data_IF_490505206599
#
_entry.id   IF_490505206599
#
_cell.length_a   1.000
_cell.length_b   1.000
_cell.length_c   1.000
_cell.angle_alpha   90.00
_cell.angle_beta   90.00
_cell.angle_gamma   90.00
#
_symmetry.space_group_name_H-M   'P 1'
#
loop_
_entity.id
_entity.type
_entity.pdbx_description
1 polymer ?
#
# COMPACT_ATOMS: atom_id res chain seq x y z
N UNK A 1 8.36 -17.42 -9.48
CA UNK A 1 8.60 -15.84 -9.46
C UNK A 1 7.74 -14.90 -8.44
N UNK A 2 6.69 -14.63 -8.12
CA UNK A 2 5.96 -14.15 -7.61
C UNK A 2 6.41 -14.43 -6.12
N UNK A 3 6.58 -15.22 -5.55
CA UNK A 3 6.93 -15.66 -4.12
C UNK A 3 8.61 -14.59 -3.88
N UNK A 4 9.66 -14.66 -4.72
CA UNK A 4 10.52 -13.60 -4.57
C UNK A 4 10.52 -12.17 -4.87
N UNK A 5 9.30 -11.99 -5.87
CA UNK A 5 8.89 -10.30 -6.05
C UNK A 5 8.57 -9.83 -4.76
N UNK A 6 7.45 -10.68 -3.94
CA UNK A 6 6.78 -10.08 -2.72
C UNK A 6 8.17 -9.68 -1.61
N UNK A 7 9.15 -10.98 -1.53
CA UNK A 7 9.74 -10.77 -0.60
C UNK A 7 10.57 -9.52 -0.88
N UNK A 8 11.03 -9.46 -2.24
CA UNK A 8 11.96 -8.26 -2.61
C UNK A 8 11.40 -6.63 -2.70
N UNK A 9 9.96 -7.05 -2.75
CA UNK A 9 9.44 -5.56 -2.32
C UNK A 9 9.50 -5.31 -1.00
N UNK A 10 9.11 -6.00 -0.03
CA UNK A 10 9.12 -5.84 1.60
C UNK A 10 10.80 -6.20 2.25
N UNK A 11 11.75 -6.36 1.51
CA UNK A 11 12.88 -6.06 1.78
C UNK A 11 13.42 -4.76 1.73
N UNK A 12 13.17 -4.02 0.32
CA UNK A 12 13.77 -2.81 -0.07
C UNK A 12 12.85 -1.76 1.00
N UNK A 13 11.67 -2.21 1.24
CA UNK A 13 11.09 -1.44 2.34
C UNK A 13 11.72 -1.17 3.71
N UNK A 14 11.90 -2.57 3.83
CA UNK A 14 12.57 -2.50 5.56
C UNK A 14 13.62 -1.86 5.31
N UNK A 15 14.71 -2.27 4.89
CA UNK A 15 15.82 -1.55 3.92
C UNK A 15 16.13 0.00 4.25
N UNK A 16 15.08 0.87 3.52
CA UNK A 16 14.79 1.94 3.31
C UNK A 16 14.23 2.64 4.87
N UNK A 17 13.47 2.28 5.78
CA UNK A 17 12.97 2.50 7.06
C UNK A 17 13.86 2.25 7.91
N UNK A 18 14.99 1.29 7.58
CA UNK A 18 16.33 1.17 8.87
C UNK A 18 17.65 2.24 8.42
N UNK A 19 17.71 2.49 7.26
CA UNK A 19 18.56 3.45 7.17
C UNK A 19 17.96 4.64 7.20
N UNK A 20 17.13 5.06 7.00
CA UNK A 20 16.31 6.14 7.51
C UNK A 20 16.21 6.29 9.19
N UNK A 21 15.78 5.70 9.91
CA UNK A 21 16.10 5.51 11.09
C UNK A 21 17.11 5.43 12.04
N UNK A 22 18.27 4.97 11.35
CA UNK A 22 19.83 5.08 11.63
C UNK A 22 20.14 6.35 11.63
N UNK A 23 19.98 6.92 10.73
CA UNK A 23 20.07 8.59 10.09
C UNK A 23 19.61 9.17 11.29
N UNK A 24 18.29 9.23 11.81
CA UNK A 24 17.34 9.97 12.80
C UNK A 24 18.35 9.94 13.99
N UNK A 25 18.85 8.78 14.44
CA UNK A 25 19.53 7.84 15.88
C UNK A 25 20.93 8.50 15.57
N UNK A 26 21.68 8.49 14.69
CA UNK A 26 22.81 9.47 14.46
C UNK A 26 22.57 11.07 14.81
N UNK A 27 21.69 11.50 14.62
CA UNK A 27 21.53 12.86 13.92
C UNK A 27 21.04 13.14 15.92
N UNK A 28 20.46 11.94 16.40
CA UNK A 28 20.08 12.08 17.71
C UNK A 28 20.70 12.22 18.90
N UNK A 29 22.07 11.07 18.44
CA UNK A 29 23.06 10.94 19.40
C UNK A 29 24.14 11.99 19.89
N UNK A 30 24.20 13.08 18.35
CA UNK A 30 25.48 13.77 18.78
C UNK A 30 24.80 15.30 19.39
N UNK A 31 23.81 14.61 20.68
CA UNK A 31 23.73 16.22 21.51
C UNK A 31 24.45 17.34 21.72
N UNK A 32 25.61 16.54 22.47
CA UNK A 32 26.56 17.43 22.74
C UNK A 32 27.67 18.26 21.84
N UNK A 33 27.96 17.98 20.50
CA UNK A 33 28.73 18.30 20.09
C UNK A 33 27.72 19.50 18.99
N UNK A 34 26.14 19.26 18.98
CA UNK A 34 25.43 20.39 18.12
C UNK A 34 25.42 21.41 19.44
N UNK A 35 25.17 21.02 20.99
CA UNK A 35 25.01 22.37 21.62
C UNK A 35 26.20 23.18 21.48
N UNK A 36 27.58 22.78 21.45
CA UNK A 36 28.40 23.38 21.06
C UNK A 36 28.15 24.49 20.04
N UNK A 37 27.98 23.45 18.59
CA UNK A 37 28.03 24.21 17.43
C UNK A 37 26.81 25.56 17.37
N UNK A 38 26.03 24.99 18.38
CA UNK A 38 24.76 25.78 17.93
C UNK A 38 25.06 27.30 19.11
N UNK A 39 26.04 27.20 20.35
CA UNK A 39 26.64 28.38 21.19
C UNK A 39 27.48 29.17 20.14
N UNK A 40 28.16 28.41 19.48
CA UNK A 40 29.48 29.03 18.34
C UNK A 40 28.46 29.77 17.37
N UNK A 41 27.61 29.43 16.83
CA UNK A 41 26.94 30.30 15.78
C UNK A 41 26.23 31.80 16.19
N UNK A 42 25.35 31.35 17.29
CA UNK A 42 24.71 32.11 18.01
C UNK A 42 25.26 33.44 18.53
N UNK A 43 26.68 32.93 18.80
CA UNK A 43 27.62 34.28 19.42
C UNK A 43 28.72 35.16 18.37
N UNK A 44 28.14 34.24 17.40
CA UNK A 44 28.81 34.91 15.65
C UNK A 44 28.06 35.88 15.29
N UNK A 45 26.53 35.92 15.31
CA UNK A 45 25.46 36.55 14.60
C UNK A 45 25.10 37.45 15.74
N UNK A 46 25.09 37.33 16.90
CA UNK A 46 24.64 38.46 17.91
C UNK A 46 25.88 39.56 18.07
N UNK A 47 27.36 39.08 18.25
CA UNK A 47 28.39 40.40 18.06
C UNK A 47 28.02 40.72 16.47
N UNK A 48 27.92 40.59 15.36
CA UNK A 48 27.78 41.26 14.44
C UNK A 48 26.99 42.71 14.74
N UNK A 49 25.41 42.34 15.14
CA UNK A 49 24.36 43.19 15.64
C UNK A 49 24.46 44.11 16.36
N UNK A 50 25.39 43.68 17.90
CA UNK A 50 25.94 45.00 18.52
C UNK A 50 26.88 45.33 18.56
N UNK A 51 27.91 45.19 17.47
CA UNK A 51 28.93 46.47 16.55
C UNK A 51 27.64 47.53 15.91
N UNK A 52 26.82 47.92 16.47
CA UNK A 52 26.43 49.08 15.83
C UNK A 52 27.01 50.68 15.54
N UNK A 53 27.73 51.11 14.65
CA UNK A 53 28.85 51.72 14.88
C UNK A 53 29.01 53.36 15.31
N UNK A 54 27.91 53.58 16.32
CA UNK A 54 27.75 54.92 17.14
C UNK A 54 26.99 54.86 18.59
N UNK A 55 28.28 53.51 19.18
CA UNK A 55 28.18 53.83 20.74
C UNK A 55 26.94 53.53 21.50
N UNK A 56 25.78 54.01 20.86
CA UNK A 56 24.47 53.86 21.65
C UNK A 56 24.21 52.49 21.30
N UNK A 57 24.13 52.03 23.16
CA UNK A 57 23.80 50.01 23.03
C UNK A 57 22.43 50.12 22.80
N UNK A 58 22.19 49.78 21.95
CA UNK A 58 20.45 49.55 21.39
C UNK A 58 20.13 47.98 22.54
N UNK A 59 19.79 48.35 23.43
CA UNK A 59 19.54 46.81 24.33
C UNK A 59 18.01 46.61 23.15
N UNK A 60 18.11 45.82 22.44
CA UNK A 60 17.27 44.97 21.98
C UNK A 60 17.25 43.78 23.05
N UNK A 61 16.15 44.05 23.86
CA UNK A 61 16.67 43.67 24.99
C UNK A 61 15.64 41.68 24.50
N UNK A 62 17.29 41.07 24.72
CA UNK A 62 17.43 39.62 24.24
C UNK A 62 16.23 38.68 24.96
N UNK A 63 15.28 38.54 24.05
CA UNK A 63 13.75 37.78 24.43
C UNK A 63 14.80 36.59 25.05
N UNK A 64 14.61 36.12 25.95
CA UNK A 64 15.76 34.61 26.73
C UNK A 64 15.50 33.66 26.01
N UNK A 65 14.32 33.43 25.29
CA UNK A 65 14.50 32.31 24.36
C UNK A 65 15.10 31.78 23.27
N UNK A 66 15.74 32.62 22.60
CA UNK A 66 16.35 32.74 21.48
C UNK A 66 17.77 31.79 21.96
N UNK A 67 18.10 31.42 22.76
CA UNK A 67 19.26 31.02 23.19
C UNK A 67 18.83 29.58 24.03
N UNK A 68 17.59 29.06 23.94
CA UNK A 68 17.42 27.69 24.54
C UNK A 68 17.96 26.84 23.62
N UNK A 69 19.38 26.44 23.25
CA UNK A 69 19.72 25.75 22.14
C UNK A 69 19.25 24.14 22.59
N UNK A 70 18.79 23.80 24.14
CA UNK A 70 17.87 22.64 24.68
C UNK A 70 16.87 22.68 24.01
N UNK A 71 16.00 23.21 23.70
CA UNK A 71 14.04 23.71 23.22
C UNK A 71 14.90 23.60 22.26
N UNK A 72 15.55 23.76 20.99
CA UNK A 72 15.67 23.92 19.78
C UNK A 72 15.82 22.29 19.46
N UNK A 73 16.56 21.89 19.79
CA UNK A 73 17.44 20.40 19.81
C UNK A 73 16.13 19.66 20.13
N UNK A 74 15.28 19.79 21.00
CA UNK A 74 14.35 18.96 21.30
C UNK A 74 12.72 19.35 20.50
N UNK A 75 12.56 20.40 19.33
CA UNK A 75 11.64 20.52 19.00
C UNK A 75 12.12 20.40 17.23
N UNK A 76 13.76 20.10 17.14
CA UNK A 76 14.16 19.78 15.58
C UNK A 76 13.53 17.93 15.76
N UNK A 77 14.61 17.41 16.93
CA UNK A 77 13.79 15.94 16.66
C UNK A 77 12.14 15.61 16.66
N UNK A 78 11.25 16.43 17.10
CA UNK A 78 10.60 15.89 17.47
C UNK A 78 9.80 16.53 15.78
N UNK A 79 10.88 17.16 15.03
CA UNK A 79 9.82 17.36 14.20
C UNK A 79 10.58 16.17 12.72
N UNK A 80 11.82 15.92 13.17
CA UNK A 80 12.63 14.49 12.24
C UNK A 80 11.99 13.62 12.77
N UNK A 81 11.00 13.13 13.71
CA UNK A 81 10.43 12.20 13.96
C UNK A 81 9.07 12.27 13.53
N UNK A 82 8.48 13.14 13.62
CA UNK A 82 6.83 13.80 12.63
C UNK A 82 7.42 13.63 10.84
N UNK A 83 8.44 14.22 10.45
CA UNK A 83 8.78 13.90 8.94
C UNK A 83 9.20 12.05 8.90
N UNK A 84 9.62 11.22 9.75
CA UNK A 84 10.25 10.16 9.25
C UNK A 84 8.85 9.21 9.15
N UNK A 85 7.89 9.52 10.06
CA UNK A 85 6.25 8.81 10.08
C UNK A 85 5.36 9.18 8.60
N UNK A 86 5.51 10.37 8.67
CA UNK A 86 5.19 10.89 7.17
C UNK A 86 5.50 10.17 6.23
N UNK A 87 7.18 10.49 5.65
CA UNK A 87 7.88 9.61 4.76
C UNK A 87 7.62 7.80 5.05
N UNK A 88 7.40 7.44 5.96
CA UNK A 88 7.39 5.92 5.95
C UNK A 88 5.54 5.68 5.88
N UNK A 89 4.52 6.64 6.00
CA UNK A 89 3.28 6.06 5.23
C UNK A 89 3.16 6.31 3.78
N UNK A 90 4.07 7.42 3.54
CA UNK A 90 4.23 7.57 2.04
C UNK A 90 4.88 6.47 1.39
N UNK A 91 6.27 6.14 2.10
CA UNK A 91 6.55 4.52 1.48
C UNK A 91 5.74 3.28 1.50
N UNK A 92 5.31 3.33 2.80
CA UNK A 92 4.55 1.81 2.80
C UNK A 92 3.34 2.10 1.58
N UNK A 93 2.93 3.46 1.16
CA UNK A 93 1.82 3.29 0.33
C UNK A 93 2.18 3.07 -0.97
N UNK A 94 3.18 3.60 -1.33
CA UNK A 94 3.93 3.52 -3.10
C UNK A 94 4.20 1.83 -2.82
N UNK A 95 4.83 1.28 -1.61
CA UNK A 95 4.92 -0.06 -1.72
C UNK A 95 3.65 -0.98 -1.94
N UNK A 96 2.68 -0.51 -1.38
CA UNK A 96 1.13 -1.67 -1.53
C UNK A 96 0.81 -1.11 -3.23
N UNK A 97 1.19 -0.08 -3.47
CA UNK A 97 0.37 0.68 -5.03
C UNK A 97 1.32 -0.52 -6.06
N UNK A 98 3.13 -0.08 -5.90
CA UNK A 98 3.59 -1.50 -6.77
C UNK A 98 3.18 -2.75 -6.71
N UNK A 99 3.25 -3.02 -5.79
CA UNK A 99 2.74 -4.34 -4.90
C UNK A 99 0.91 -4.84 -5.66
N UNK A 100 0.36 -3.90 -5.82
CA UNK A 100 -1.21 -3.85 -6.43
C UNK A 100 -1.02 -3.81 -8.00
N UNK A 101 -0.18 -3.44 -8.51
CA UNK A 101 0.37 -3.04 -9.93
C UNK A 101 0.86 -4.85 -10.34
N UNK A 102 2.00 -5.03 -9.77
CA UNK A 102 2.68 -6.45 -10.28
C UNK A 102 1.47 -7.30 -9.97
N UNK A 103 0.74 -6.89 -9.37
CA UNK A 103 -0.48 -8.33 -9.34
C UNK A 103 -1.58 -8.51 -10.55
N UNK A 104 -1.73 -7.17 -10.72
CA UNK A 104 -2.89 -7.15 -11.80
C UNK A 104 -2.28 -7.36 -13.35
N UNK A 105 -0.97 -6.90 -13.24
CA UNK A 105 0.38 -7.16 -14.45
C UNK A 105 0.52 -8.97 -14.62
N UNK A 106 0.12 -9.22 -13.39
CA UNK A 106 -0.02 -10.72 -13.55
C UNK A 106 -0.58 -11.63 -14.09
N UNK A 107 -2.15 -10.65 -13.32
CA UNK A 107 -3.24 -12.02 -13.81
C UNK A 107 -3.24 -11.26 -15.50
N UNK A 108 -3.13 -10.55 -16.18
CA UNK A 108 -3.61 -10.11 -17.08
C UNK A 108 -2.70 -10.56 -18.33
N UNK A 109 -1.28 -10.49 -17.84
CA UNK A 109 0.13 -11.72 -18.72
C UNK A 109 -0.83 -13.04 -18.56
N UNK A 110 -1.13 -13.55 -17.54
CA UNK A 110 -1.61 -15.24 -17.48
C UNK A 110 -2.47 -15.58 -18.68
N UNK A 111 -3.52 -14.15 -18.13
CA UNK A 111 -4.27 -14.30 -19.55
C UNK A 111 -4.22 -14.30 -20.81
N UNK A 112 -3.38 -13.03 -20.90
CA UNK A 112 -2.65 -12.92 -22.62
C UNK A 112 -2.12 -14.54 -22.32
N UNK A 113 -1.12 -15.43 -22.22
CA UNK A 113 -0.74 -16.65 -22.35
C UNK A 113 -1.35 -17.28 -22.67
N UNK A 114 -2.71 -17.62 -21.56
CA UNK A 114 -3.73 -18.56 -22.00
C UNK A 114 -4.32 -18.22 -23.09
N UNK A 115 -4.56 -17.45 -23.67
CA UNK A 115 -5.36 -17.28 -24.93
C UNK A 115 -4.18 -17.91 -26.14
N UNK A 116 -2.96 -17.13 -25.90
CA UNK A 116 -1.94 -18.02 -27.06
C UNK A 116 -1.96 -19.66 -26.87
N UNK A 117 -1.91 -20.35 -25.84
CA UNK A 117 -1.65 -21.39 -25.35
C UNK A 117 -3.07 -21.98 -25.84
N UNK A 118 -3.86 -21.48 -26.04
CA UNK A 118 -4.95 -22.24 -26.33
C UNK A 118 -5.62 -22.63 -27.62
N UNK A 119 -4.65 -22.20 -28.82
CA UNK A 119 -4.76 -22.73 -30.41
C UNK A 119 -5.82 -21.78 -30.87
N UNK A 120 -6.04 -22.61 -31.88
CA UNK A 120 -7.58 -22.49 -32.67
C UNK A 120 -8.50 -22.64 -32.35
N UNK A 121 -10.06 -22.20 -31.82
CA UNK A 121 -11.02 -23.31 -31.50
C UNK A 121 -10.72 -24.45 -32.31
N UNK A 122 -11.12 -25.43 -31.80
CA UNK A 122 -11.00 -26.63 -32.51
C UNK A 122 -12.39 -26.66 -33.42
N UNK A 123 -12.16 -27.66 -34.77
CA UNK A 123 -13.20 -27.09 -36.01
C UNK A 123 -14.37 -27.68 -35.46
N UNK A 124 -15.32 -26.84 -36.27
CA UNK A 124 -17.38 -27.31 -35.89
C UNK A 124 -17.17 -28.48 -36.12
N UNK A 125 -17.67 -29.27 -35.47
CA UNK A 125 -18.03 -30.55 -35.50
C UNK A 125 -18.75 -30.91 -37.21
N UNK A 126 -18.46 -32.08 -38.14
CA UNK A 126 -18.97 -31.76 -39.14
C UNK A 126 -20.46 -31.99 -39.26
N UNK A 127 -21.04 -31.52 -40.14
CA UNK A 127 -22.70 -31.42 -40.33
C UNK A 127 -22.86 -32.82 -40.19
N UNK A 128 -23.92 -33.58 -39.46
CA UNK A 128 -24.41 -34.73 -39.24
C UNK A 128 -25.11 -35.15 -40.21
N UNK A 129 -24.78 -36.26 -40.64
CA UNK A 129 -25.39 -36.87 -42.13
C UNK A 129 -26.76 -36.87 -42.14
N UNK A 130 -27.36 -35.72 -43.31
CA UNK A 130 -28.61 -35.97 -43.31
C UNK A 130 -29.24 -37.00 -44.07
N UNK A 131 -29.04 -38.15 -42.86
CA UNK A 131 -29.57 -39.68 -43.27
C UNK A 131 -30.67 -39.46 -42.34
N UNK A 132 -31.91 -39.91 -43.02
CA UNK A 132 -33.51 -40.62 -42.65
C UNK A 132 -33.45 -40.82 -41.10
N UNK A 133 -34.64 -40.10 -40.76
CA UNK A 133 -35.73 -40.15 -39.29
C UNK A 133 -35.70 -41.72 -38.86
N UNK A 134 -35.21 -42.05 -38.34
CA UNK A 134 -35.86 -43.36 -37.36
C UNK A 134 -37.29 -42.62 -36.38
N UNK A 135 -38.21 -42.82 -36.28
CA UNK A 135 -39.40 -43.32 -35.46
C UNK A 135 -38.95 -42.91 -33.99
N UNK A 136 -40.04 -42.06 -33.05
CA UNK A 136 -40.19 -42.41 -31.66
C UNK A 136 -40.69 -43.67 -31.59
N UNK A 137 -39.78 -44.12 -30.40
CA UNK A 137 -39.64 -45.30 -30.09
C UNK A 137 -38.83 -45.15 -28.69
N UNK A 138 -39.87 -45.04 -27.52
CA UNK A 138 -39.07 -45.88 -26.22
C UNK A 138 -38.79 -45.21 -25.05
N UNK A 139 -39.94 -44.81 -24.11
CA UNK A 139 -39.63 -43.68 -23.07
C UNK A 139 -38.71 -44.63 -21.95
N UNK A 140 -37.59 -43.64 -21.52
CA UNK A 140 -37.49 -43.34 -20.44
C UNK A 140 -37.29 -44.74 -18.91
N UNK A 141 -35.86 -44.74 -19.11
CA UNK A 141 -35.37 -45.39 -17.89
C UNK A 141 -34.54 -45.24 -16.97
N UNK A 142 -35.33 -43.88 -16.60
CA UNK A 142 -34.82 -43.12 -15.07
C UNK A 142 -34.58 -44.19 -14.15
N UNK A 143 -33.84 -44.70 -13.71
CA UNK A 143 -33.17 -45.48 -12.65
C UNK A 143 -33.64 -44.14 -11.50
N UNK A 144 -34.55 -44.86 -9.86
CA UNK A 144 -34.78 -43.32 -9.22
C UNK A 144 -33.16 -43.92 -8.22
N UNK A 145 -32.49 -42.96 -8.20
CA UNK A 145 -31.96 -42.67 -6.96
C UNK A 145 -32.50 -41.84 -5.56
N UNK A 146 -32.43 -42.70 -4.54
CA UNK A 146 -33.31 -42.36 -3.37
C UNK A 146 -32.47 -40.87 -2.66
N UNK A 147 -33.48 -40.28 -2.60
CA UNK A 147 -33.87 -39.08 -1.31
C UNK A 147 -34.04 -39.30 -0.23
N UNK A 148 -32.71 -39.69 0.81
CA UNK A 148 -32.63 -39.51 2.13
C UNK A 148 -33.07 -40.49 2.91
N UNK A 149 -32.14 -40.59 4.23
CA UNK A 149 -33.17 -40.56 5.70
C UNK A 149 -31.24 -40.49 6.34
N UNK A 150 -31.18 -39.74 7.26
CA UNK A 150 -31.09 -39.59 8.68
C UNK A 150 -28.95 -39.46 8.77
N UNK A 151 -28.37 -37.91 8.67
CA UNK A 151 -27.76 -37.90 10.10
C UNK A 151 -26.98 -38.70 11.38
N UNK A 152 -26.50 -37.96 12.20
CA UNK A 152 -25.43 -36.28 12.08
C UNK A 152 -23.84 -36.43 12.39
N UNK A 153 -23.32 -35.64 12.16
CA UNK A 153 -22.22 -35.45 13.35
C UNK A 153 -20.93 -34.92 12.92
N UNK A 154 -20.31 -33.38 13.66
CA UNK A 154 -18.77 -32.61 13.44
C UNK A 154 -18.01 -32.87 12.30
N UNK A 155 -17.43 -31.71 11.90
CA UNK A 155 -17.06 -30.15 12.92
C UNK A 155 -16.19 -29.78 11.19
N UNK A 156 -15.80 -28.20 11.99
CA UNK A 156 -15.42 -27.22 11.36
C UNK A 156 -15.65 -26.44 10.19
N UNK A 157 -15.04 -25.35 10.47
CA UNK A 157 -15.53 -24.13 10.03
C UNK A 157 -15.16 -23.39 8.55
N UNK A 158 -16.06 -22.74 7.66
CA UNK A 158 -15.72 -22.03 6.54
C UNK A 158 -15.97 -20.52 7.04
N UNK A 159 -14.89 -19.47 6.72
CA UNK A 159 -14.78 -18.65 6.86
C UNK A 159 -15.15 -18.10 5.23
N UNK A 160 -16.50 -16.96 5.21
CA UNK A 160 -17.10 -16.16 4.14
C UNK A 160 -16.13 -16.12 2.69
N UNK A 161 -16.93 -16.55 1.73
CA UNK A 161 -16.31 -16.14 0.60
C UNK A 161 -17.34 -15.60 -0.46
N UNK A 162 -18.33 -14.40 -0.04
CA UNK A 162 -19.30 -14.22 -0.50
C UNK A 162 -19.96 -13.03 -0.75
N UNK A 163 -18.32 -12.09 -0.74
CA UNK A 163 -18.05 -10.65 -0.25
C UNK A 163 -18.12 -9.60 -1.84
N UNK A 164 -17.77 -9.60 -2.58
CA UNK A 164 -17.64 -9.14 -3.74
C UNK A 164 -18.30 -8.78 -4.90
N UNK A 165 -19.43 -9.95 -5.06
CA UNK A 165 -20.45 -9.28 -6.26
C UNK A 165 -21.41 -8.82 -5.81
N UNK A 166 -21.55 -8.36 -4.44
CA UNK A 166 -23.16 -7.50 -4.03
C UNK A 166 -22.25 -5.84 -3.74
N UNK A 167 -20.82 -5.66 -4.04
CA UNK A 167 -20.54 -4.20 -3.80
C UNK A 167 -20.41 -3.78 -5.59
N UNK A 168 -20.28 -4.68 -5.97
CA UNK A 168 -19.97 -3.94 -7.79
C UNK A 168 -21.68 -3.28 -7.84
N UNK A 169 -22.35 -3.99 -7.81
CA UNK A 169 -24.00 -3.90 -7.82
C UNK A 169 -23.93 -1.85 -7.88
N UNK A 170 -23.78 -2.10 -6.47
CA UNK A 170 -23.80 -1.15 -5.39
C UNK A 170 -23.41 0.22 -6.03
N UNK A 171 -22.32 0.30 -6.60
CA UNK A 171 -21.26 1.65 -6.65
C UNK A 171 -21.93 2.09 -8.49
N UNK A 172 -22.49 0.77 -9.25
CA UNK A 172 -23.05 1.01 -10.71
C UNK A 172 -24.91 1.68 -10.75
N UNK A 173 -24.91 1.23 -9.16
CA UNK A 173 -26.41 2.34 -8.80
C UNK A 173 -26.26 3.56 -8.90
N UNK A 174 -24.81 3.92 -7.61
CA UNK A 174 -24.53 4.94 -7.22
C UNK A 174 -24.70 6.27 -8.56
N UNK A 175 -23.62 5.75 -9.24
CA UNK A 175 -23.35 6.51 -10.25
C UNK A 175 -24.31 6.76 -11.68
N UNK A 176 -25.62 6.28 -11.90
CA UNK A 176 -26.80 6.51 -12.10
C UNK A 176 -27.54 7.62 -12.00
N UNK A 177 -27.65 7.60 -10.34
CA UNK A 177 -28.35 9.09 -9.71
C UNK A 177 -27.76 10.09 -9.58
N UNK A 178 -26.73 10.21 -9.83
CA UNK A 178 -25.37 11.35 -9.85
C UNK A 178 -26.01 12.30 -11.25
N UNK A 179 -25.74 11.16 -12.30
CA UNK A 179 -26.18 11.55 -13.77
C UNK A 179 -28.03 12.29 -13.91
N UNK A 180 -28.45 11.94 -13.05
CA UNK A 180 -30.00 11.99 -13.50
C UNK A 180 -30.32 13.89 -12.40
N UNK A 181 -29.53 14.10 -11.69
CA UNK A 181 -29.75 15.56 -11.36
C UNK A 181 -29.08 16.28 -12.01
#
# INVERSE_FOLDING_TARGET
MLHYGHRATWLVVVVFLLDFFISIILFGVQNDAYEDWCLSVSHNVVDEHIVLSNGDTLSILPKPDYFNCKKLWEDEIKLAIAVFIFMAICYIYWALCLWSYAQKLLTVSREAAGVLARGPPPPPPPPPPMGMMPRPMGMMNLKPHRYGDRAPDEEQGGVAEGGNRSRQKSAAQWARDILRS
#
